data_IF_197414345490
#
_entry.id   IF_197414345490
#
_cell.length_a   1.000
_cell.length_b   1.000
_cell.length_c   1.000
_cell.angle_alpha   90.00
_cell.angle_beta   90.00
_cell.angle_gamma   90.00
#
_symmetry.space_group_name_H-M   'P 1'
#
loop_
_entity.id
_entity.type
_entity.pdbx_description
1 polymer ?
#
# COMPACT_ATOMS: atom_id res chain seq x y z
N UNK A 1 -0.67 -10.28 17.21
CA UNK A 1 0.58 -10.10 16.47
C UNK A 1 0.30 -11.55 15.13
N UNK A 2 -0.18 -12.92 15.38
CA UNK A 2 -0.52 -12.87 14.43
C UNK A 2 -1.07 -13.20 13.53
N UNK A 3 -2.11 -11.79 13.66
CA UNK A 3 -2.78 -11.70 11.79
C UNK A 3 -2.27 -10.38 11.46
N UNK A 4 -1.12 -9.97 11.73
CA UNK A 4 -0.65 -8.72 11.03
C UNK A 4 0.28 -9.27 9.58
N UNK A 5 -0.69 -8.44 8.53
CA UNK A 5 0.32 -8.78 7.66
C UNK A 5 1.51 -7.77 7.29
N UNK A 6 2.98 -8.45 7.15
CA UNK A 6 3.97 -7.62 6.75
C UNK A 6 3.87 -6.48 5.99
N UNK A 7 4.76 -5.14 6.17
CA UNK A 7 4.35 -4.43 5.06
C UNK A 7 4.82 -4.88 3.94
N UNK A 8 5.75 -5.80 3.42
CA UNK A 8 6.20 -6.04 2.37
C UNK A 8 5.15 -7.53 1.50
N UNK A 9 4.70 -7.97 2.50
CA UNK A 9 3.14 -8.90 2.01
C UNK A 9 2.42 -8.24 1.20
N UNK A 10 2.26 -7.16 2.12
CA UNK A 10 0.80 -5.85 1.66
C UNK A 10 0.89 -5.62 0.21
N UNK A 11 2.38 -4.77 0.32
CA UNK A 11 2.82 -4.43 -1.09
C UNK A 11 2.82 -5.21 -2.22
N UNK A 12 3.50 -6.19 -2.02
CA UNK A 12 3.82 -7.43 -2.60
C UNK A 12 1.92 -7.73 -3.47
N UNK A 13 1.00 -7.77 -2.84
CA UNK A 13 -0.54 -8.02 -2.95
C UNK A 13 -1.06 -6.70 -3.32
N UNK A 14 -0.93 -5.32 -3.21
CA UNK A 14 -1.21 -4.53 -4.09
C UNK A 14 -0.72 -4.39 -5.34
N UNK A 15 0.69 -5.00 -5.71
CA UNK A 15 1.37 -4.97 -7.38
C UNK A 15 0.76 -6.43 -7.55
N UNK A 16 0.88 -6.94 -6.99
CA UNK A 16 0.27 -8.75 -7.54
C UNK A 16 -1.28 -8.16 -8.14
N UNK A 17 -2.42 -7.64 -7.41
CA UNK A 17 -3.34 -7.44 -7.85
C UNK A 17 -3.35 -6.23 -9.53
N UNK A 18 -2.64 -5.29 -8.92
CA UNK A 18 -1.99 -3.91 -9.98
C UNK A 18 -2.01 -4.54 -11.37
N UNK A 19 -0.39 -5.41 -11.31
CA UNK A 19 -0.54 -6.29 -12.32
C UNK A 19 -1.46 -7.33 -13.12
N UNK A 20 -2.42 -8.02 -12.34
CA UNK A 20 -3.06 -9.01 -13.03
C UNK A 20 -4.48 -8.23 -13.35
N UNK A 21 -4.76 -6.85 -13.19
CA UNK A 21 -6.17 -6.43 -13.44
C UNK A 21 -5.65 -4.79 -13.70
N UNK A 22 -5.52 -3.94 -13.39
CA UNK A 22 -4.69 -2.51 -12.93
C UNK A 22 -5.45 -2.61 -11.79
N UNK A 23 -5.47 -1.02 -11.11
CA UNK A 23 -6.46 -0.12 -10.54
C UNK A 23 -7.63 0.14 -10.55
N UNK A 24 -7.30 1.23 -11.98
CA UNK A 24 -9.20 1.22 -12.80
C UNK A 24 -9.67 1.75 -11.69
N UNK A 25 -9.49 2.83 -11.33
CA UNK A 25 -9.80 3.63 -9.89
C UNK A 25 -10.12 3.18 -8.83
N UNK A 26 -9.10 2.52 -8.01
CA UNK A 26 -9.13 2.04 -6.59
C UNK A 26 -8.54 2.98 -5.47
N UNK A 27 -9.06 2.73 -4.29
CA UNK A 27 -8.67 3.25 -2.89
C UNK A 27 -7.93 2.65 -2.36
N UNK A 28 -6.84 3.30 -1.97
CA UNK A 28 -5.71 2.62 -0.83
C UNK A 28 -6.44 3.16 0.56
N UNK A 29 -6.86 2.70 1.42
CA UNK A 29 -7.77 3.49 2.90
C UNK A 29 -6.39 2.36 3.82
N UNK A 30 -5.94 3.15 4.51
CA UNK A 30 -4.89 2.79 5.92
C UNK A 30 -5.29 4.10 7.05
N UNK A 31 -5.07 3.06 7.55
CA UNK A 31 -5.52 3.43 9.41
C UNK A 31 -3.96 3.45 10.36
N UNK A 32 -3.92 4.29 10.82
CA UNK A 32 -2.72 4.56 10.97
C UNK A 32 -2.17 4.58 12.49
N UNK A 33 -3.45 4.25 13.08
CA UNK A 33 -4.29 3.65 14.50
C UNK A 33 -3.32 1.93 15.32
N UNK A 34 -1.91 2.17 15.30
CA UNK A 34 -1.88 0.51 15.57
C UNK A 34 -1.06 0.54 17.11
N UNK A 35 -0.65 -0.53 17.39
CA UNK A 35 -0.11 -0.65 18.96
C UNK A 35 1.22 0.09 18.53
N UNK A 36 2.27 0.72 19.94
CA UNK A 36 2.95 0.61 19.13
C UNK A 36 4.13 -0.62 19.07
N UNK A 37 3.80 -1.59 19.65
CA UNK A 37 4.43 -2.88 19.34
C UNK A 37 4.53 -3.00 17.86
N UNK A 38 3.81 -2.92 16.97
CA UNK A 38 4.09 -2.82 15.63
C UNK A 38 5.32 -1.77 14.93
N UNK A 39 6.26 -2.35 14.82
CA UNK A 39 7.43 -1.70 14.33
C UNK A 39 7.48 -1.74 12.87
N UNK A 40 7.01 -2.56 12.04
CA UNK A 40 6.56 -2.49 10.48
C UNK A 40 4.94 -1.76 10.35
N UNK A 41 5.22 -0.71 9.90
CA UNK A 41 3.99 0.13 9.56
C UNK A 41 3.89 0.18 8.47
N UNK A 42 3.56 -0.05 7.53
CA UNK A 42 3.09 0.48 5.80
C UNK A 42 3.34 1.91 5.68
N UNK A 43 2.45 2.64 6.52
CA UNK A 43 2.81 3.66 6.28
C UNK A 43 3.92 4.98 6.15
N UNK A 44 4.96 4.01 6.93
CA UNK A 44 6.35 4.36 6.57
C UNK A 44 7.03 3.91 4.87
N UNK A 45 6.56 3.21 4.34
CA UNK A 45 6.91 2.98 2.68
C UNK A 45 5.82 3.29 2.02
N UNK A 46 5.02 4.69 1.98
CA UNK A 46 4.64 5.07 0.97
C UNK A 46 5.13 5.64 0.40
N UNK A 47 6.33 6.34 0.21
CA UNK A 47 6.97 7.23 -0.67
C UNK A 47 7.22 6.31 -1.65
N UNK A 48 7.80 5.20 -1.22
CA UNK A 48 7.58 3.91 -2.63
C UNK A 48 6.76 3.23 -3.31
N UNK A 49 5.30 3.29 -2.36
CA UNK A 49 4.55 2.90 -3.64
C UNK A 49 4.13 3.77 -4.24
N UNK A 50 4.03 5.06 -3.41
CA UNK A 50 4.10 6.44 -4.59
C UNK A 50 4.67 6.20 -6.08
N UNK A 51 5.91 6.67 -5.47
CA UNK A 51 6.89 6.56 -6.52
C UNK A 51 6.91 5.82 -7.33
N UNK A 52 6.58 3.89 -7.13
CA UNK A 52 6.13 3.06 -7.80
C UNK A 52 4.89 3.18 -8.92
N UNK A 53 3.44 3.65 -8.30
CA UNK A 53 2.51 3.61 -9.17
C UNK A 53 2.68 4.94 -10.14
N UNK A 54 3.28 6.40 -9.87
CA UNK A 54 3.42 7.53 -10.43
C UNK A 54 4.25 6.81 -11.82
N UNK A 55 5.35 5.74 -11.49
CA UNK A 55 5.91 5.60 -12.54
C UNK A 55 5.27 4.52 -13.55
N UNK A 56 4.16 3.92 -12.90
CA UNK A 56 3.60 2.99 -13.67
C UNK A 56 1.94 3.83 -14.30
N UNK A 57 2.55 5.19 -14.68
CA UNK A 57 1.32 5.86 -14.94
C UNK A 57 0.21 6.57 -14.10
N UNK A 58 -0.20 5.98 -13.05
CA UNK A 58 -1.26 6.17 -12.25
C UNK A 58 -0.85 7.50 -11.27
N UNK A 59 -2.31 8.22 -11.72
CA UNK A 59 -2.23 9.86 -10.74
C UNK A 59 -3.09 9.61 -9.44
N UNK A 60 -2.78 10.41 -8.32
CA UNK A 60 -3.72 10.31 -7.30
C UNK A 60 -4.49 11.51 -7.48
N UNK A 61 -5.60 11.26 -6.97
CA UNK A 61 -7.03 12.13 -6.80
C UNK A 61 -7.29 12.64 -5.50
N UNK A 62 -7.59 13.56 -4.80
CA UNK A 62 -8.62 14.23 -3.91
C UNK A 62 -9.51 13.62 -3.79
N UNK A 63 -10.35 12.67 -3.20
CA UNK A 63 -11.55 12.40 -3.17
C UNK A 63 -12.38 13.96 -2.74
#
# INVERSE_FOLDING_TARGET
MKSYKGSQELIDKLFAFEKSKGLNGSLILIHPGVSDKRTDKLYNRLDEIIKRLKRLGYTFEKL
#
